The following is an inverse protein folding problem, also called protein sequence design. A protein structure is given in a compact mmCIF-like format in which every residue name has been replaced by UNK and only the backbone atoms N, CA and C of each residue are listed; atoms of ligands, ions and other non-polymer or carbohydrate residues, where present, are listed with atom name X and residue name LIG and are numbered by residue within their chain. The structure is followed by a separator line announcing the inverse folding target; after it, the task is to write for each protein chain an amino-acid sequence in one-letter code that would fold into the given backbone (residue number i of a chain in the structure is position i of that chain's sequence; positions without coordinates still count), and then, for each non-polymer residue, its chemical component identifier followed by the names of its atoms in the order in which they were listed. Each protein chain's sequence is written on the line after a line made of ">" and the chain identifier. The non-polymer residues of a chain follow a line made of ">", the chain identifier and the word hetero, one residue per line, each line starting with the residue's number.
data_IF_238167940953
#
_entry.id   IF_238167940953
#
_cell.length_a   1.000
_cell.length_b   1.000
_cell.length_c   1.000
_cell.angle_alpha   90.00
_cell.angle_beta   90.00
_cell.angle_gamma   90.00
#
_symmetry.space_group_name_H-M   'P 1'
#
loop_
_entity.id
_entity.type
_entity.pdbx_description
1 polymer ?
#
# COMPACT_ATOMS: atom_id res chain seq x y z
N UNK A 1 4.82 -11.92 21.69
CA UNK A 1 4.97 -10.91 20.76
C UNK A 1 3.91 -10.69 19.72
N UNK A 2 2.87 -9.48 19.25
CA UNK A 2 1.54 -8.78 18.97
C UNK A 2 1.86 -9.91 17.70
N UNK A 3 0.71 -9.82 16.94
CA UNK A 3 0.48 -10.10 15.91
C UNK A 3 0.06 -9.11 14.84
N UNK A 4 1.05 -9.37 13.69
CA UNK A 4 1.32 -8.61 12.89
C UNK A 4 0.25 -8.60 11.83
N UNK A 5 -0.85 -8.23 11.86
CA UNK A 5 -1.84 -8.54 10.24
C UNK A 5 -1.22 -7.90 9.28
N UNK A 6 -1.09 -8.75 8.39
CA UNK A 6 -1.04 -8.45 7.17
C UNK A 6 -2.00 -8.74 5.76
N UNK A 7 -2.24 -7.55 5.46
CA UNK A 7 -3.56 -7.94 4.36
C UNK A 7 -2.40 -7.35 3.06
N UNK A 8 -3.08 -8.53 1.95
CA UNK A 8 -1.79 -8.56 0.73
C UNK A 8 -3.02 -8.42 -0.48
N UNK A 9 -2.22 -7.60 -1.44
CA UNK A 9 -3.06 -7.56 -3.04
C UNK A 9 -2.12 -7.48 -3.97
N UNK A 10 -2.55 -7.94 -5.14
CA UNK A 10 -1.99 -8.28 -6.41
C UNK A 10 -2.34 -7.45 -7.59
N UNK A 11 -1.94 -6.92 -8.10
CA UNK A 11 -2.19 -6.45 -9.81
C UNK A 11 -1.27 -7.06 -10.56
N UNK A 12 -2.31 -7.56 -12.07
CA UNK A 12 -1.04 -7.91 -12.66
C UNK A 12 -1.16 -6.87 -14.17
N UNK A 13 -0.19 -6.76 -14.81
CA UNK A 13 -0.22 -5.70 -15.41
C UNK A 13 0.51 -5.91 -16.71
N UNK A 14 0.29 -4.97 -18.36
CA UNK A 14 0.86 -5.70 -19.56
C UNK A 14 2.08 -3.92 -19.79
N UNK A 15 2.82 -4.13 -20.23
CA UNK A 15 3.25 -2.32 -20.43
C UNK A 15 4.56 -2.99 -21.54
N UNK A 16 4.17 -2.35 -22.66
CA UNK A 16 5.39 -2.66 -23.95
C UNK A 16 5.67 -4.12 -24.27
N UNK A 17 4.61 -4.61 -24.27
CA UNK A 17 5.25 -6.03 -24.62
C UNK A 17 5.20 -7.15 -23.56
N UNK A 18 5.77 -6.56 -21.86
CA UNK A 18 6.15 -7.55 -20.61
C UNK A 18 5.24 -7.11 -20.05
N UNK A 19 5.15 -8.32 -19.31
CA UNK A 19 4.22 -8.61 -18.17
C UNK A 19 5.17 -8.09 -16.74
N UNK A 20 4.52 -7.88 -16.10
CA UNK A 20 4.51 -7.58 -14.58
C UNK A 20 3.56 -8.17 -13.28
N UNK A 21 4.16 -7.84 -12.46
CA UNK A 21 2.88 -8.20 -11.19
C UNK A 21 3.27 -7.28 -10.14
N UNK A 22 2.22 -6.19 -9.37
CA UNK A 22 2.85 -5.87 -8.07
C UNK A 22 1.96 -6.01 -7.34
N UNK A 23 2.95 -6.15 -6.15
CA UNK A 23 2.38 -6.67 -4.73
C UNK A 23 2.56 -5.54 -4.01
N UNK A 24 1.43 -5.39 -3.44
CA UNK A 24 0.94 -4.69 -1.84
C UNK A 24 1.15 -5.14 -0.95
N UNK A 25 1.57 -4.83 0.23
CA UNK A 25 1.35 -5.72 1.55
C UNK A 25 0.80 -3.97 2.41
N UNK A 26 -0.08 -4.49 3.15
CA UNK A 26 -0.22 -3.46 4.64
C UNK A 26 0.01 -4.09 5.61
N UNK A 27 0.81 -3.74 6.53
CA UNK A 27 1.43 -4.12 7.53
C UNK A 27 0.56 -3.50 9.02
N UNK A 28 -0.03 -4.02 9.89
CA UNK A 28 -0.53 -3.15 10.94
C UNK A 28 0.34 -3.19 12.05
N UNK A 29 0.84 -2.12 12.09
CA UNK A 29 2.13 -2.13 13.54
C UNK A 29 1.45 -2.40 15.02
N UNK A 30 1.52 -3.02 16.16
CA UNK A 30 1.30 -3.51 17.09
C UNK A 30 1.00 -2.23 18.30
N UNK A 31 2.12 -0.90 18.05
CA UNK A 31 1.92 0.41 18.57
C UNK A 31 3.14 1.20 17.70
N UNK A 32 3.16 2.43 17.69
CA UNK A 32 2.41 3.38 17.59
C UNK A 32 0.63 2.78 16.48
N UNK A 33 -0.36 3.85 16.55
CA UNK A 33 -1.45 3.52 15.82
C UNK A 33 -0.89 3.60 13.68
N UNK A 34 -0.05 3.19 13.63
CA UNK A 34 1.02 3.23 12.35
C UNK A 34 0.72 2.24 11.49
N UNK A 35 1.14 2.28 10.49
CA UNK A 35 0.87 1.05 9.56
C UNK A 35 1.66 1.55 8.00
N UNK A 36 2.64 0.10 7.68
CA UNK A 36 3.26 0.77 6.96
C UNK A 36 2.49 -0.42 5.38
N UNK A 37 3.00 0.19 4.23
CA UNK A 37 2.27 0.27 3.13
C UNK A 37 3.72 -0.34 2.68
N UNK A 38 3.86 -1.45 2.19
CA UNK A 38 4.88 -1.89 1.09
C UNK A 38 4.57 -2.42 -0.02
N UNK A 39 5.00 -1.82 -1.38
CA UNK A 39 4.54 -2.42 -2.75
C UNK A 39 6.09 -2.52 -3.35
N UNK A 40 6.10 -3.73 -4.59
CA UNK A 40 7.25 -3.77 -5.29
C UNK A 40 6.69 -4.76 -6.66
N UNK A 41 7.19 -4.43 -7.73
CA UNK A 41 7.49 -4.96 -8.79
C UNK A 41 8.37 -5.93 -9.31
N UNK A 42 7.36 -6.84 -10.14
CA UNK A 42 7.76 -8.18 -10.65
C UNK A 42 7.99 -8.24 -11.75
N UNK A 43 8.96 -8.43 -12.73
CA UNK A 43 8.48 -8.64 -14.12
C UNK A 43 8.66 -10.47 -14.27
N UNK A 44 7.53 -10.97 -14.69
CA UNK A 44 7.42 -12.23 -15.62
C UNK A 44 8.28 -12.61 -16.58
N UNK A 45 8.99 -13.36 -16.40
CA UNK A 45 9.72 -14.01 -17.29
C UNK A 45 9.21 -14.68 -18.20
N UNK A 46 9.23 -14.36 -19.99
CA UNK A 46 8.66 -15.27 -20.69
C UNK A 46 9.19 -17.18 -20.90
N UNK A 47 10.80 -17.07 -20.54
CA UNK A 47 11.74 -18.05 -20.47
C UNK A 47 11.37 -19.02 -19.89
N UNK A 48 10.33 -19.05 -18.42
CA UNK A 48 10.44 -19.80 -17.30
C UNK A 48 11.22 -20.00 -16.27
N UNK A 49 12.38 -19.43 -16.33
CA UNK A 49 13.63 -19.53 -15.47
C UNK A 49 13.28 -18.06 -14.49
N UNK A 50 12.30 -17.85 -13.92
CA UNK A 50 12.52 -17.42 -12.02
C UNK A 50 12.15 -15.79 -12.89
N UNK A 51 11.00 -15.75 -11.10
CA UNK A 51 11.06 -14.27 -10.87
C UNK A 51 12.28 -13.62 -10.94
N UNK A 52 12.46 -12.39 -11.31
CA UNK A 52 13.45 -11.68 -11.62
C UNK A 52 13.40 -10.89 -10.70
N UNK A 53 14.35 -10.56 -9.83
CA UNK A 53 14.54 -9.62 -8.58
C UNK A 53 13.56 -8.32 -8.89
N UNK A 54 12.79 -8.07 -7.89
CA UNK A 54 11.93 -6.91 -7.76
C UNK A 54 13.24 -6.08 -8.26
N UNK A 55 11.92 -5.01 -9.09
CA UNK A 55 12.97 -4.17 -9.63
C UNK A 55 12.79 -2.50 -9.27
N UNK A 56 11.94 -2.89 -8.79
CA UNK A 56 11.33 -2.04 -7.31
C UNK A 56 10.58 -1.95 -6.44
N UNK A 57 10.87 -1.86 -4.77
CA UNK A 57 10.39 -1.83 -3.68
C UNK A 57 10.08 -0.46 -3.28
N UNK A 58 9.09 -0.17 -2.67
CA UNK A 58 8.80 1.06 -2.39
C UNK A 58 8.33 0.91 -0.96
N UNK A 59 8.40 1.24 0.09
CA UNK A 59 7.71 1.11 1.90
C UNK A 59 7.45 2.54 2.06
N UNK A 60 6.15 2.83 2.80
CA UNK A 60 5.53 3.77 3.28
C UNK A 60 4.95 4.09 4.38
N UNK A 61 5.20 4.58 5.09
CA UNK A 61 5.14 4.88 6.89
C UNK A 61 3.74 5.45 6.99
N UNK A 62 2.29 5.18 7.07
CA UNK A 62 1.43 6.09 7.28
C UNK A 62 1.21 6.02 8.75
N UNK A 63 1.01 7.14 9.07
CA UNK A 63 1.34 7.43 11.06
C UNK A 63 -0.05 7.40 11.59
N UNK A 64 -1.28 7.42 10.72
CA UNK A 64 -2.54 7.14 10.97
C UNK A 64 -3.29 5.58 10.67
N UNK A 65 -3.63 4.30 11.26
CA UNK A 65 -4.08 3.53 10.61
C UNK A 65 -5.35 3.26 9.79
N UNK A 66 -6.13 4.03 10.11
CA UNK A 66 -7.76 4.07 9.44
C UNK A 66 -7.34 5.09 8.20
N UNK A 67 -6.37 6.14 8.17
CA UNK A 67 -6.18 6.35 6.91
C UNK A 67 -5.37 5.40 5.89
N UNK A 68 -4.15 4.94 6.29
CA UNK A 68 -3.73 3.83 5.44
C UNK A 68 -4.22 2.70 5.34
N UNK A 69 -5.11 2.21 6.06
CA UNK A 69 -6.15 0.80 5.77
C UNK A 69 -6.89 1.97 4.42
N UNK A 70 -7.56 2.99 4.32
CA UNK A 70 -8.10 3.32 3.20
C UNK A 70 -7.34 3.53 2.06
N UNK A 71 -6.17 4.14 2.20
CA UNK A 71 -5.46 4.32 1.11
C UNK A 71 -5.01 3.12 0.58
N UNK A 72 -4.62 2.24 1.59
CA UNK A 72 -4.35 0.57 0.78
C UNK A 72 -5.59 -0.29 -0.10
N UNK A 73 -6.95 0.56 0.44
CA UNK A 73 -8.31 0.13 -0.50
C UNK A 73 -8.33 0.92 -1.85
N UNK A 74 -8.10 1.93 -1.80
CA UNK A 74 -8.13 2.81 -2.83
C UNK A 74 -7.02 2.72 -3.94
N UNK A 75 -5.56 1.81 -3.44
CA UNK A 75 -4.69 1.35 -4.13
C UNK A 75 -4.98 -0.14 -4.79
N UNK A 76 -5.88 -0.76 -3.75
CA UNK A 76 -6.11 -2.08 -4.41
C UNK A 76 -7.13 -2.35 -5.20
N UNK A 77 -7.77 -1.60 -5.15
CA UNK A 77 -9.40 -1.45 -5.91
C UNK A 77 -9.21 -0.73 -6.82
N UNK A 78 -8.39 0.20 -7.07
CA UNK A 78 -8.42 1.11 -8.49
C UNK A 78 -8.43 0.30 -9.74
N UNK A 79 -9.18 0.92 -10.90
CA UNK A 79 -9.04 -0.08 -12.31
C UNK A 79 -7.80 0.06 -13.18
N UNK A 80 -6.75 1.25 -12.57
CA UNK A 80 -5.45 1.50 -12.98
C UNK A 80 -4.74 0.80 -11.85
N UNK A 81 -3.51 -0.32 -11.93
CA UNK A 81 -2.60 -0.71 -11.48
C UNK A 81 -1.79 0.63 -11.13
N UNK A 82 -1.71 1.06 -9.67
CA UNK A 82 -0.56 1.75 -8.93
C UNK A 82 0.82 1.57 -8.99
N UNK A 83 1.70 1.91 -9.88
CA UNK A 83 3.49 1.46 -9.24
C UNK A 83 3.72 2.02 -8.36
N UNK A 84 4.72 1.23 -7.92
CA UNK A 84 5.64 1.52 -6.87
C UNK A 84 6.03 3.01 -6.17
N UNK A 85 6.82 2.87 -7.37
CA UNK A 85 7.55 4.48 -7.40
C UNK A 85 6.18 5.79 -7.43
N UNK A 86 5.03 5.73 -7.54
CA UNK A 86 4.02 6.88 -7.11
C UNK A 86 3.07 6.61 -5.74
N UNK A 87 3.36 5.39 -4.73
CA UNK A 87 3.02 5.36 -3.74
C UNK A 87 3.39 6.41 -2.49
N UNK A 88 4.41 6.93 -2.93
CA UNK A 88 4.90 8.19 -1.91
C UNK A 88 4.01 9.47 -1.74
N UNK A 89 4.22 9.78 -3.36
CA UNK A 89 3.10 10.94 -3.83
C UNK A 89 1.78 10.60 -3.40
N UNK A 90 1.22 9.37 -3.51
CA UNK A 90 -0.32 9.29 -3.46
C UNK A 90 -0.67 9.37 -1.86
N UNK A 91 0.37 8.81 -1.07
CA UNK A 91 0.05 8.72 0.22
C UNK A 91 -0.05 10.57 0.79
N UNK A 92 1.13 11.21 0.27
CA UNK A 92 1.20 12.31 0.56
C UNK A 92 -0.03 13.10 0.56
N UNK A 93 -0.85 12.81 -0.75
CA UNK A 93 -1.57 13.68 -1.52
C UNK A 93 -3.06 13.24 -0.65
N UNK A 94 -3.11 12.40 -0.66
CA UNK A 94 -4.50 11.72 0.65
C UNK A 94 -4.33 11.88 2.15
N UNK A 95 -2.90 11.85 2.76
CA UNK A 95 -3.05 12.71 3.56
C UNK A 95 -2.88 14.38 3.81
N UNK A 96 -2.34 15.09 2.96
CA UNK A 96 -3.06 16.29 3.07
C UNK A 96 -4.50 16.90 2.78
N UNK A 97 -4.91 16.11 1.92
CA UNK A 97 -6.39 15.92 1.89
C UNK A 97 -7.10 15.44 3.31
N UNK A 98 -7.05 14.33 3.65
CA UNK A 98 -7.67 13.93 5.12
C UNK A 98 -7.23 15.32 6.23
N UNK A 99 -6.34 16.17 6.31
CA UNK A 99 -5.85 16.96 6.98
C UNK A 99 -6.55 18.47 6.32
N UNK A 100 -7.01 18.55 5.38
CA UNK A 100 -7.44 19.84 5.23
C UNK A 100 -9.21 19.08 4.88
N UNK A 101 -9.79 18.46 4.95
CA UNK A 101 -10.81 17.98 5.16
C UNK A 101 -11.36 18.08 6.32
N UNK A 102 -10.32 18.24 7.55
CA UNK A 102 -10.98 18.50 8.69
C UNK A 102 -11.26 17.40 9.39
N UNK A 103 -10.40 16.23 10.14
CA UNK A 103 -10.23 15.27 10.97
C UNK A 103 -11.95 14.98 11.70
N UNK A 104 -12.53 14.03 11.23
CA UNK A 104 -14.19 13.49 11.45
C UNK A 104 -13.32 12.07 11.80
N UNK A 105 -12.40 12.14 12.35
CA UNK A 105 -11.97 10.41 13.34
C UNK A 105 -12.56 10.57 14.59
N UNK A 106 -13.73 10.05 14.17
CA UNK A 106 -14.20 9.57 15.71
C UNK A 106 -13.62 8.59 16.30
N UNK A 107 -12.27 9.00 16.95
CA UNK A 107 -11.96 8.90 18.00
C UNK A 107 -13.09 8.41 18.72
N UNK A 108 -13.40 7.08 18.82
CA UNK A 108 -13.99 6.51 20.31
C UNK A 108 -13.26 6.05 21.73
N UNK A 109 -12.85 7.57 21.46
CA UNK A 109 -12.95 7.96 23.04
C UNK A 109 -14.14 7.22 23.91
N UNK A 110 -13.43 6.00 24.21
CA UNK A 110 -14.74 5.15 25.46
C UNK A 110 -14.69 6.32 26.78
N UNK A 111 -15.70 6.46 27.11
CA UNK A 111 -16.01 7.26 28.05
C UNK A 111 -15.37 6.26 29.10
N UNK A 112 -15.07 6.94 30.14
CA UNK A 112 -14.64 6.09 31.88
C UNK A 112 -13.03 5.57 31.68
#
# INVERSE_FOLDING_TARGET
>A
MAKIAVRRSTRSCCHDGREFVIHYELETLAAPEACLIRAYLEEISTDGQGVETPSTRVEVLCPYRELGEKLFDLISNTSEPVFPVHLPEIARDQLSSALLDGFSFVSKASPL
#
